data_IF_008332621794
#
_entry.id   IF_008332621794
#
_cell.length_a   1.000
_cell.length_b   1.000
_cell.length_c   1.000
_cell.angle_alpha   90.00
_cell.angle_beta   90.00
_cell.angle_gamma   90.00
#
_symmetry.space_group_name_H-M   'P 1'
#
loop_
_entity.id
_entity.type
_entity.pdbx_description
1 polymer ?
#
# COMPACT_ATOMS: atom_id res chain seq x y z
N UNK A 1 25.64 -9.83 15.27
CA UNK A 1 24.59 -10.71 14.17
C UNK A 1 23.62 -10.87 14.47
N UNK A 2 22.56 -11.01 14.66
CA UNK A 2 21.27 -11.86 14.95
C UNK A 2 20.54 -12.69 14.00
N UNK A 3 20.69 -14.14 14.22
CA UNK A 3 20.51 -15.34 13.20
C UNK A 3 19.03 -15.24 13.27
N UNK A 4 18.41 -14.97 12.26
CA UNK A 4 16.74 -15.82 12.14
C UNK A 4 16.75 -16.93 11.02
N UNK A 5 15.79 -18.14 12.27
CA UNK A 5 15.43 -18.95 10.94
C UNK A 5 13.71 -19.20 10.81
N UNK A 6 13.67 -19.09 9.57
CA UNK A 6 12.19 -19.22 8.70
C UNK A 6 11.91 -20.07 8.48
N UNK A 7 10.79 -20.92 9.19
CA UNK A 7 10.12 -22.23 8.09
C UNK A 7 9.49 -21.77 6.84
N UNK A 8 9.89 -22.20 5.97
CA UNK A 8 8.78 -22.15 4.81
C UNK A 8 8.32 -23.31 4.28
N UNK A 9 7.13 -23.56 3.64
CA UNK A 9 7.16 -24.72 2.84
C UNK A 9 8.21 -24.61 1.63
N UNK A 10 7.55 -25.88 1.28
CA UNK A 10 8.49 -26.48 -0.25
C UNK A 10 8.65 -25.53 -1.37
N UNK A 11 7.40 -25.21 -1.74
CA UNK A 11 6.87 -24.37 -3.04
C UNK A 11 7.67 -23.12 -2.85
N UNK A 12 7.41 -22.31 -1.45
CA UNK A 12 7.89 -21.12 -1.09
C UNK A 12 9.35 -21.15 -0.79
N UNK A 13 9.82 -22.25 -0.53
CA UNK A 13 11.34 -22.01 -0.96
C UNK A 13 11.93 -22.48 -2.45
N UNK A 14 10.54 -23.24 -2.88
CA UNK A 14 11.51 -23.60 -4.44
C UNK A 14 11.49 -22.18 -5.43
N UNK A 15 10.49 -21.28 -5.29
CA UNK A 15 10.71 -19.82 -5.45
C UNK A 15 11.13 -18.51 -5.22
N UNK A 16 11.86 -19.07 -3.76
CA UNK A 16 12.84 -18.05 -3.01
C UNK A 16 13.83 -18.77 -3.89
N UNK A 17 14.56 -19.78 -4.23
CA UNK A 17 15.90 -20.26 -4.73
C UNK A 17 15.57 -19.64 -6.51
N UNK A 18 14.58 -19.73 -6.92
CA UNK A 18 14.25 -19.64 -8.91
C UNK A 18 14.11 -17.86 -8.51
N UNK A 19 13.97 -17.27 -7.82
CA UNK A 19 13.88 -15.60 -7.78
C UNK A 19 15.56 -15.28 -7.66
N UNK A 20 15.96 -15.77 -6.53
CA UNK A 20 17.15 -15.42 -6.58
C UNK A 20 18.43 -15.82 -7.57
N UNK A 21 18.15 -16.49 -8.15
CA UNK A 21 18.69 -17.18 -8.72
C UNK A 21 18.82 -16.28 -10.64
N UNK A 22 17.54 -15.81 -10.41
CA UNK A 22 17.26 -14.96 -11.77
C UNK A 22 17.69 -13.67 -11.62
N UNK A 23 17.76 -13.09 -10.33
CA UNK A 23 18.50 -11.98 -9.70
C UNK A 23 19.93 -11.97 -9.36
N UNK A 24 20.70 -12.73 -9.71
CA UNK A 24 22.16 -13.25 -9.31
C UNK A 24 22.44 -13.06 -7.92
N UNK A 25 21.35 -13.45 -6.64
CA UNK A 25 21.46 -13.33 -5.58
C UNK A 25 21.57 -14.47 -4.65
N UNK A 26 22.02 -14.24 -3.79
CA UNK A 26 21.83 -15.73 -2.79
C UNK A 26 20.07 -15.74 -1.92
N UNK A 27 19.54 -16.60 -1.80
CA UNK A 27 18.11 -16.79 -1.29
C UNK A 27 18.30 -15.86 0.60
N UNK A 28 18.99 -15.53 1.10
CA UNK A 28 19.50 -14.60 2.12
C UNK A 28 19.45 -13.60 2.36
N UNK A 29 20.40 -13.21 0.87
CA UNK A 29 20.30 -11.71 0.38
C UNK A 29 18.78 -11.36 -0.05
N UNK A 30 18.09 -12.14 -1.00
CA UNK A 30 17.23 -11.73 -1.50
C UNK A 30 15.80 -11.37 -0.41
N UNK A 31 15.66 -12.78 0.44
CA UNK A 31 14.89 -12.08 1.82
C UNK A 31 15.18 -10.99 2.40
N UNK A 32 16.54 -11.05 2.87
CA UNK A 32 17.16 -9.52 3.74
C UNK A 32 16.22 -8.10 3.26
N UNK A 33 16.43 -8.28 1.48
CA UNK A 33 15.99 -7.40 0.60
C UNK A 33 14.14 -7.06 0.68
N UNK A 34 13.92 -8.36 0.49
CA UNK A 34 12.38 -8.56 0.37
C UNK A 34 11.47 -8.02 1.93
N UNK A 35 12.49 -8.97 3.00
CA UNK A 35 12.19 -8.31 4.65
C UNK A 35 12.11 -6.50 4.65
N UNK A 36 13.26 -6.03 4.36
CA UNK A 36 13.50 -4.65 4.48
C UNK A 36 12.83 -3.42 3.15
N UNK A 37 12.20 -4.04 2.29
CA UNK A 37 11.71 -3.65 1.11
C UNK A 37 10.11 -3.51 1.82
N UNK A 38 9.43 -4.56 2.39
CA UNK A 38 8.17 -4.40 3.56
C UNK A 38 7.99 -3.93 4.58
N UNK A 39 9.22 -4.11 4.87
CA UNK A 39 9.53 -2.89 6.40
C UNK A 39 9.60 -1.85 6.08
N UNK A 40 9.69 -0.94 4.96
CA UNK A 40 9.63 0.28 4.21
C UNK A 40 8.61 0.46 3.74
N UNK A 41 7.88 -0.24 3.04
CA UNK A 41 6.16 -0.15 2.52
C UNK A 41 5.45 -0.45 4.06
N UNK A 42 5.24 -0.73 5.12
CA UNK A 42 4.95 -1.09 6.62
C UNK A 42 4.91 0.02 7.12
N UNK A 43 6.07 1.03 7.12
CA UNK A 43 6.77 1.64 7.65
C UNK A 43 5.89 3.38 6.60
N UNK A 44 5.64 3.23 4.92
CA UNK A 44 5.21 4.32 3.91
C UNK A 44 4.06 5.25 4.96
N UNK A 45 4.07 6.18 5.41
CA UNK A 45 2.48 6.75 5.43
C UNK A 45 1.52 6.54 4.47
N UNK A 46 2.14 6.75 3.26
CA UNK A 46 1.37 7.02 1.49
C UNK A 46 1.14 5.31 1.03
N UNK A 47 1.33 4.49 2.30
CA UNK A 47 0.86 2.75 1.40
C UNK A 47 -0.41 2.63 2.95
N UNK A 48 -0.37 3.76 3.79
CA UNK A 48 -1.21 3.65 4.72
C UNK A 48 -2.63 4.41 5.04
N UNK A 49 -1.97 5.90 3.88
CA UNK A 49 -2.85 6.79 3.36
C UNK A 49 -3.08 6.74 2.26
N UNK A 50 -4.16 6.43 1.38
CA UNK A 50 -3.86 6.45 0.17
C UNK A 50 -3.11 7.89 -0.53
N UNK A 51 -2.39 7.87 -1.51
CA UNK A 51 -1.99 7.90 -2.40
C UNK A 51 -2.95 9.66 -2.66
N UNK A 52 -2.13 11.10 -2.82
CA UNK A 52 -2.69 12.50 -2.84
C UNK A 52 -3.14 12.39 -4.33
N UNK A 53 -3.11 11.31 -4.99
CA UNK A 53 -3.58 11.25 -6.74
C UNK A 53 -4.62 10.98 -6.32
N UNK A 54 -5.06 9.93 -5.57
CA UNK A 54 -6.38 9.09 -5.51
C UNK A 54 -7.21 9.83 -3.98
N UNK A 55 -6.70 10.49 -3.07
CA UNK A 55 -7.75 11.38 -2.42
C UNK A 55 -8.16 12.61 -3.67
N UNK A 56 -7.48 12.75 -4.53
CA UNK A 56 -8.28 13.92 -5.21
C UNK A 56 -9.08 13.24 -6.28
N UNK A 57 -8.62 12.29 -7.06
CA UNK A 57 -9.76 11.54 -7.58
C UNK A 57 -10.82 11.11 -7.03
N UNK A 58 -11.14 10.98 -5.74
CA UNK A 58 -12.23 10.64 -4.73
C UNK A 58 -12.86 11.57 -4.64
N UNK A 59 -12.16 12.69 -4.27
CA UNK A 59 -12.75 14.11 -4.30
C UNK A 59 -13.51 14.83 -5.04
N UNK A 60 -13.34 14.48 -6.41
CA UNK A 60 -13.98 15.24 -7.70
C UNK A 60 -15.11 13.79 -8.13
N UNK A 61 -14.82 12.35 -8.03
CA UNK A 61 -16.00 11.87 -7.87
C UNK A 61 -17.50 11.68 -7.08
N UNK A 62 -16.99 11.92 -5.55
CA UNK A 62 -18.13 12.84 -4.26
C UNK A 62 -18.87 13.24 -4.50
N UNK A 63 -17.91 14.82 -5.35
CA UNK A 63 -18.48 16.04 -5.76
C UNK A 63 -19.75 15.66 -6.82
N UNK A 64 -19.53 14.78 -7.58
CA UNK A 64 -20.20 14.35 -8.45
C UNK A 64 -21.18 13.45 -8.14
N UNK A 65 -21.70 13.14 -7.18
CA UNK A 65 -22.67 12.49 -6.43
C UNK A 65 -22.57 11.14 -6.73
N UNK A 66 -21.16 10.80 -6.70
CA UNK A 66 -20.77 9.15 -6.83
C UNK A 66 -21.02 8.69 -6.01
N UNK A 67 -21.30 7.15 -6.16
CA UNK A 67 -21.34 6.25 -4.99
C UNK A 67 -20.02 5.42 -5.00
N UNK A 68 -19.95 4.93 -3.55
CA UNK A 68 -18.45 4.33 -3.21
C UNK A 68 -18.18 3.04 -4.27
N UNK A 69 -19.01 1.95 -4.26
CA UNK A 69 -19.27 1.28 -5.38
C UNK A 69 -18.77 1.67 -6.70
N UNK A 70 -19.23 2.88 -7.52
CA UNK A 70 -18.97 3.20 -8.87
C UNK A 70 -17.67 3.73 -8.52
N UNK A 71 -17.49 4.44 -7.79
CA UNK A 71 -16.02 4.88 -7.12
C UNK A 71 -15.00 3.90 -7.75
N UNK A 72 -15.38 2.66 -6.70
CA UNK A 72 -14.16 1.43 -7.00
C UNK A 72 -14.20 1.01 -8.34
N UNK A 73 -15.20 0.77 -8.91
CA UNK A 73 -15.27 0.05 -10.23
C UNK A 73 -14.77 0.95 -10.99
N UNK A 74 -14.55 2.11 -11.11
CA UNK A 74 -13.85 3.46 -11.74
C UNK A 74 -12.40 3.40 -11.83
N UNK A 75 -12.27 3.30 -10.77
CA UNK A 75 -10.71 3.20 -9.69
C UNK A 75 -9.85 2.06 -9.76
N UNK A 76 -10.25 0.79 -10.28
CA UNK A 76 -9.83 -0.93 -10.28
C UNK A 76 -9.84 -1.08 -9.01
N UNK A 77 -10.28 -0.10 -7.74
CA UNK A 77 -9.32 -0.91 -6.39
C UNK A 77 -10.86 -1.42 -5.63
N UNK A 78 -10.62 -1.60 -4.23
CA UNK A 78 -11.52 -2.23 -3.24
C UNK A 78 -12.63 -1.39 -2.62
N UNK A 79 -13.51 -1.31 -2.21
CA UNK A 79 -15.03 -0.27 -1.67
C UNK A 79 -13.88 0.29 -0.40
N UNK A 80 -13.29 -0.71 0.60
CA UNK A 80 -12.80 -0.50 2.20
C UNK A 80 -11.62 0.45 1.62
N UNK A 81 -10.71 0.57 0.69
CA UNK A 81 -9.75 1.67 -0.15
C UNK A 81 -10.59 3.07 -0.22
N UNK A 82 -11.64 2.81 -1.29
CA UNK A 82 -12.34 3.77 -1.23
C UNK A 82 -13.13 4.97 0.04
N UNK A 83 -13.75 3.82 0.76
CA UNK A 83 -13.98 4.51 2.16
C UNK A 83 -12.89 5.66 2.91
N UNK A 84 -11.60 4.40 2.88
CA UNK A 84 -10.69 5.14 3.37
C UNK A 84 -10.00 6.20 2.88
N UNK A 85 -10.18 6.25 1.73
CA UNK A 85 -9.92 7.58 0.81
C UNK A 85 -10.78 8.79 1.17
N UNK A 86 -11.69 8.41 1.30
CA UNK A 86 -13.06 9.32 1.78
C UNK A 86 -12.66 10.00 3.27
N UNK A 87 -12.67 9.18 4.48
CA UNK A 87 -12.58 9.47 5.24
C UNK A 87 -11.21 10.51 5.52
N UNK A 88 -10.42 10.46 4.90
CA UNK A 88 -8.96 10.96 4.69
C UNK A 88 -9.48 12.53 4.03
N UNK A 89 -9.66 12.11 2.94
CA UNK A 89 -10.22 13.69 2.72
C UNK A 89 -11.06 14.33 3.45
N UNK A 90 -11.87 14.15 4.10
CA UNK A 90 -12.64 14.56 5.16
C UNK A 90 -11.60 15.41 6.15
N UNK A 91 -10.96 14.55 6.83
CA UNK A 91 -9.33 14.38 7.48
C UNK A 91 -8.87 15.95 7.12
N UNK A 92 -8.32 16.01 6.37
CA UNK A 92 -7.62 16.82 5.56
C UNK A 92 -8.27 18.29 5.34
N UNK A 93 -9.75 18.14 4.54
CA UNK A 93 -10.52 19.41 4.51
C UNK A 93 -10.53 20.26 6.45
N UNK A 94 -11.07 19.61 6.93
CA UNK A 94 -10.60 19.94 8.58
C UNK A 94 -9.06 20.32 9.12
N UNK A 95 -8.62 19.78 8.89
CA UNK A 95 -7.14 20.22 8.63
C UNK A 95 -6.59 21.14 8.19
N UNK A 96 -7.43 21.88 7.12
CA UNK A 96 -6.86 23.11 5.82
C UNK A 96 -7.59 24.08 6.90
N UNK A 97 -9.06 23.84 7.15
CA UNK A 97 -9.71 25.02 7.76
C UNK A 97 -9.42 25.54 9.12
N UNK A 98 -8.78 24.55 9.42
CA UNK A 98 -7.64 25.31 11.40
C UNK A 98 -6.84 26.21 11.22
N UNK A 99 -6.12 25.86 9.87
CA UNK A 99 -4.98 26.43 9.40
C UNK A 99 -5.03 27.64 8.45
N UNK A 100 -6.13 28.15 8.17
CA UNK A 100 -6.40 29.05 7.12
C UNK A 100 -7.37 30.12 8.33
N UNK A 101 -7.01 30.19 9.65
CA UNK A 101 -7.50 30.46 10.56
C UNK A 101 -6.11 31.58 11.03
#
# INVERSE_FOLDING_TARGET
>A
MSQITIEVSGDVKRRLVARARQAGVTVPALVSDLVAANAVLLSDPEWTTPPRSLVVKIAELVDQEVSAEIIAIQLGIADDIVEAGIRERARLERLAERYAR
#
